data_IF_432612531689
#
_entry.id   IF_432612531689
#
_cell.length_a   1.000
_cell.length_b   1.000
_cell.length_c   1.000
_cell.angle_alpha   90.00
_cell.angle_beta   90.00
_cell.angle_gamma   90.00
#
_symmetry.space_group_name_H-M   'P 1'
#
loop_
_entity.id
_entity.type
_entity.pdbx_description
1 polymer ?
#
# COMPACT_ATOMS: atom_id res chain seq x y z
N UNK A 1 14.33 28.20 0.66
CA UNK A 1 14.49 28.01 0.63
C UNK A 1 14.10 27.59 1.28
N UNK A 2 14.25 27.43 1.49
CA UNK A 2 13.63 27.10 1.32
C UNK A 2 12.80 25.78 1.48
N UNK A 3 12.71 26.22 1.71
CA UNK A 3 11.99 25.85 1.25
C UNK A 3 11.75 25.11 0.95
N UNK A 4 11.67 24.65 0.16
CA UNK A 4 11.83 24.40 -0.41
C UNK A 4 11.99 23.37 -0.27
N UNK A 5 12.00 23.17 -0.53
CA UNK A 5 12.39 22.45 -0.31
C UNK A 5 11.84 21.83 -0.14
N UNK A 6 11.32 21.90 0.08
CA UNK A 6 11.33 20.96 -0.39
C UNK A 6 10.55 20.39 -0.21
N UNK A 7 10.25 20.34 -0.68
CA UNK A 7 9.82 20.04 -1.35
C UNK A 7 9.34 19.31 -1.62
N UNK A 8 9.65 18.99 -1.52
CA UNK A 8 9.69 18.33 -2.37
C UNK A 8 9.77 17.91 -2.69
N UNK A 9 9.69 18.43 -1.55
CA UNK A 9 10.19 17.17 -3.13
C UNK A 9 10.17 16.45 -3.32
N UNK A 10 9.69 17.37 -4.09
CA UNK A 10 8.77 16.25 -4.49
C UNK A 10 9.85 15.09 -5.38
N UNK A 11 9.44 14.06 -4.88
CA UNK A 11 9.97 12.64 -4.99
C UNK A 11 9.26 12.16 -6.56
N UNK A 12 9.92 11.46 -7.30
CA UNK A 12 9.28 11.42 -8.47
C UNK A 12 9.33 9.86 -8.77
N UNK A 13 8.14 9.38 -8.07
CA UNK A 13 7.37 8.40 -8.32
C UNK A 13 6.74 7.67 -9.71
N UNK A 14 6.81 8.28 -10.87
CA UNK A 14 6.72 7.93 -12.09
C UNK A 14 6.78 6.03 -12.40
N UNK A 15 6.27 5.72 -12.91
CA UNK A 15 6.77 4.63 -13.51
C UNK A 15 6.45 3.48 -12.25
N UNK A 16 5.99 3.78 -11.11
CA UNK A 16 5.68 3.14 -9.86
C UNK A 16 4.06 2.38 -9.84
N UNK A 17 3.78 1.27 -10.01
CA UNK A 17 2.61 0.38 -9.67
C UNK A 17 1.86 -0.32 -8.13
N UNK A 18 0.95 0.39 -7.83
CA UNK A 18 0.63 -0.06 -6.36
C UNK A 18 -0.81 -0.36 -6.35
N UNK A 19 -0.84 -1.43 -5.87
CA UNK A 19 -2.28 -2.17 -5.74
C UNK A 19 -2.92 -1.68 -4.88
N UNK A 20 -4.02 -0.94 -4.60
CA UNK A 20 -4.57 -0.61 -3.32
C UNK A 20 -5.65 -1.19 -2.87
N UNK A 21 -5.50 -1.59 -2.09
CA UNK A 21 -6.91 -2.81 -1.15
C UNK A 21 -7.65 -1.47 -0.46
N UNK A 22 -8.64 -1.31 -0.61
CA UNK A 22 -9.57 -0.09 0.44
C UNK A 22 -11.27 -0.55 -0.13
N UNK A 23 -11.60 -0.63 0.70
CA UNK A 23 -13.28 -0.97 0.55
C UNK A 23 -14.36 0.32 0.19
N UNK A 24 -13.99 1.24 0.74
CA UNK A 24 -14.30 2.60 0.64
C UNK A 24 -13.90 3.30 -0.49
N UNK A 25 -14.89 3.68 -1.51
CA UNK A 25 -14.88 4.45 -2.64
C UNK A 25 -14.22 5.64 -2.55
N UNK A 26 -14.72 6.36 -1.45
CA UNK A 26 -14.25 8.21 -0.97
C UNK A 26 -13.15 8.27 -0.61
N UNK A 27 -13.02 6.57 0.20
CA UNK A 27 -11.28 6.68 0.47
C UNK A 27 -9.96 6.36 -0.73
N UNK A 28 -10.51 5.52 -1.33
CA UNK A 28 -9.98 5.24 -2.67
C UNK A 28 -9.65 6.86 -4.00
N UNK A 29 -10.65 6.78 -3.77
CA UNK A 29 -10.42 8.25 -4.96
C UNK A 29 -9.85 9.58 -4.29
N UNK A 30 -9.14 9.43 -2.77
CA UNK A 30 -8.69 10.54 -1.88
C UNK A 30 -7.23 9.92 -2.41
N UNK A 31 -7.05 8.50 -1.99
CA UNK A 31 -5.73 7.80 -2.55
C UNK A 31 -5.17 7.83 -3.73
N UNK A 32 -5.79 7.66 -4.89
CA UNK A 32 -5.65 7.75 -5.86
C UNK A 32 -5.12 9.27 -6.47
N UNK A 33 -6.14 10.04 -6.09
CA UNK A 33 -5.91 11.50 -6.44
C UNK A 33 -4.22 11.86 -5.84
N UNK A 34 -4.30 11.83 -4.58
CA UNK A 34 -2.76 11.69 -3.77
C UNK A 34 -1.66 11.24 -4.50
N UNK A 35 -1.39 10.22 -4.32
CA UNK A 35 -0.67 9.18 -4.91
C UNK A 35 -0.48 9.20 -6.69
N UNK A 36 -1.39 9.26 -7.59
CA UNK A 36 -1.32 9.90 -9.01
C UNK A 36 -1.01 11.31 -9.37
N UNK A 37 -0.46 11.78 -7.84
CA UNK A 37 0.25 13.53 -8.16
C UNK A 37 1.48 13.30 -8.21
N UNK A 38 1.60 12.53 -7.78
CA UNK A 38 3.46 11.91 -7.63
C UNK A 38 3.85 11.09 -8.58
N UNK A 39 2.58 10.53 -9.72
CA UNK A 39 3.26 9.65 -10.43
C UNK A 39 3.28 8.48 -10.59
N UNK A 40 2.52 7.72 -9.34
CA UNK A 40 2.15 6.51 -8.89
C UNK A 40 0.55 6.41 -9.94
N UNK A 41 1.01 5.75 -10.80
CA UNK A 41 -0.32 4.59 -11.27
C UNK A 41 -1.20 3.78 -9.89
N UNK A 42 -2.35 3.64 -9.77
CA UNK A 42 -2.97 2.82 -8.50
C UNK A 42 -4.06 1.61 -9.53
N UNK A 43 -4.10 1.03 -9.03
CA UNK A 43 -5.37 0.12 -9.38
C UNK A 43 -5.92 -0.87 -8.02
N UNK A 44 -7.34 -0.57 -8.40
CA UNK A 44 -7.91 -1.18 -7.22
C UNK A 44 -8.57 -2.20 -7.13
N UNK A 45 -8.43 -3.12 -5.73
CA UNK A 45 -8.57 -4.00 -4.98
C UNK A 45 -9.85 -3.78 -4.64
N UNK A 46 -11.34 -3.77 -4.25
CA UNK A 46 -12.36 -3.23 -3.28
C UNK A 46 -11.90 -4.31 -2.24
N UNK A 47 -11.69 -5.17 -2.05
CA UNK A 47 -11.36 -5.96 -0.82
C UNK A 47 -10.22 -6.67 -0.96
N UNK A 48 -9.92 -7.71 0.58
CA UNK A 48 -8.60 -8.91 0.14
C UNK A 48 -8.62 -9.83 -0.92
N UNK A 49 -10.15 -10.56 -0.87
CA UNK A 49 -9.72 -11.51 -1.60
C UNK A 49 -9.67 -10.87 -3.11
N UNK A 50 -9.99 -9.68 -3.24
CA UNK A 50 -9.90 -9.23 -5.16
C UNK A 50 -8.46 -8.35 -5.07
N UNK A 51 -7.87 -8.39 -3.78
CA UNK A 51 -6.28 -7.79 -4.04
C UNK A 51 -5.64 -9.27 -4.07
N UNK A 52 -5.93 -9.89 -3.84
CA UNK A 52 -5.28 -11.45 -3.82
C UNK A 52 -5.37 -11.81 -5.10
N UNK A 53 -6.37 -11.99 -5.63
CA UNK A 53 -6.90 -12.59 -6.70
C UNK A 53 -6.27 -11.57 -8.05
N UNK A 54 -5.50 -10.26 -8.27
CA UNK A 54 -5.76 -9.28 -8.61
C UNK A 54 -3.84 -10.01 -8.60
N UNK A 55 -3.47 -9.28 -8.02
CA UNK A 55 -1.73 -10.09 -7.84
C UNK A 55 -1.25 -11.29 -7.97
N UNK A 56 -2.23 -12.24 -8.12
CA UNK A 56 -1.99 -13.34 -8.28
C UNK A 56 -2.11 -13.35 -10.10
N UNK A 57 -2.56 -12.95 -10.50
CA UNK A 57 -3.06 -13.12 -12.08
C UNK A 57 -1.67 -12.07 -12.58
N UNK A 58 -1.06 -11.60 -12.05
CA UNK A 58 -0.42 -10.31 -12.36
C UNK A 58 0.75 -10.66 -13.05
N UNK A 59 1.60 -10.47 -14.00
CA UNK A 59 2.72 -10.46 -14.21
C UNK A 59 3.89 -10.83 -12.86
N UNK A 60 4.76 -11.47 -12.34
CA UNK A 60 5.89 -11.04 -11.26
C UNK A 60 6.62 -9.61 -11.66
N UNK A 61 6.59 -8.09 -10.91
CA UNK A 61 7.04 -7.44 -10.89
C UNK A 61 6.10 -6.46 -11.48
N UNK A 62 4.94 -7.04 -11.82
CA UNK A 62 3.84 -5.81 -12.60
C UNK A 62 3.44 -4.39 -11.10
N UNK A 63 3.36 -5.05 -9.55
CA UNK A 63 2.96 -4.23 -9.01
C UNK A 63 4.30 -4.66 -8.04
N UNK A 64 4.33 -3.02 -7.53
CA UNK A 64 5.61 -2.41 -6.85
C UNK A 64 5.63 -2.85 -5.44
N UNK A 65 4.65 -2.62 -5.13
CA UNK A 65 3.96 -2.29 -3.79
C UNK A 65 2.34 -2.30 -3.77
N UNK A 66 2.23 -3.43 -2.35
CA UNK A 66 0.96 -3.13 -1.88
C UNK A 66 0.25 -2.34 -0.57
N UNK A 67 -1.04 -0.97 -1.14
CA UNK A 67 -1.16 -0.11 0.40
C UNK A 67 -3.01 -1.35 0.75
N UNK A 68 -2.59 -2.01 1.55
CA UNK A 68 -3.80 -2.76 1.97
C UNK A 68 -4.52 -2.06 3.95
N UNK A 69 -5.83 -1.79 3.31
CA UNK A 69 -6.61 -1.44 4.69
C UNK A 69 -6.86 -2.63 5.31
N UNK A 70 -6.30 -3.12 6.39
CA UNK A 70 -6.39 -4.23 7.20
C UNK A 70 -7.96 -4.24 7.30
N UNK A 71 -8.74 -3.43 7.46
CA UNK A 71 -10.48 -3.95 8.22
C UNK A 71 -11.32 -3.80 6.46
N UNK A 72 -11.77 -5.11 6.02
CA UNK A 72 -12.49 -5.14 4.94
C UNK A 72 -13.43 -6.48 4.92
N UNK A 73 -14.50 -6.15 3.96
CA UNK A 73 -15.29 -7.04 4.19
C UNK A 73 -14.98 -8.13 3.42
N UNK A 74 -15.00 -9.84 3.33
CA UNK A 74 -14.99 -10.62 2.53
C UNK A 74 -13.60 -11.04 3.15
N UNK A 75 -12.64 -10.15 2.58
CA UNK A 75 -11.18 -10.77 3.28
C UNK A 75 -10.17 -9.36 3.87
N UNK A 76 -10.15 -10.01 5.10
CA UNK A 76 -9.54 -8.75 5.79
C UNK A 76 -8.02 -8.27 5.19
N UNK A 77 -6.88 -7.16 5.47
CA UNK A 77 -6.37 -7.14 4.94
C UNK A 77 -5.26 -8.61 6.40
N UNK A 78 -5.58 -8.44 7.22
CA UNK A 78 -4.81 -9.30 7.96
C UNK A 78 -4.72 -10.77 6.90
N UNK A 79 -5.65 -11.08 6.88
CA UNK A 79 -5.92 -12.53 5.79
C UNK A 79 -5.26 -12.47 4.34
N UNK A 80 -5.61 -11.57 3.78
CA UNK A 80 -4.73 -11.55 2.61
C UNK A 80 -3.34 -11.22 2.20
N UNK A 81 -2.51 -10.62 3.66
CA UNK A 81 -1.28 -10.46 3.48
C UNK A 81 -0.26 -11.86 3.55
N UNK A 82 -0.82 -13.10 4.20
CA UNK A 82 -0.26 -14.26 4.67
C UNK A 82 -0.48 -15.13 2.75
N UNK A 83 -1.62 -14.92 2.82
CA UNK A 83 -2.28 -15.28 1.17
C UNK A 83 -1.35 -15.24 0.03
N UNK A 84 -1.27 -13.79 0.21
CA UNK A 84 -0.17 -13.33 -1.04
C UNK A 84 1.52 -13.35 -1.02
N UNK A 85 2.05 -13.96 0.11
CA UNK A 85 3.11 -14.28 0.50
C UNK A 85 3.07 -15.94 0.49
N UNK A 86 2.32 -16.58 0.54
CA UNK A 86 2.01 -17.97 0.13
C UNK A 86 2.16 -18.60 -1.37
N UNK A 87 1.98 -17.13 -2.28
CA UNK A 87 1.80 -17.12 -3.64
C UNK A 87 3.28 -18.22 -4.30
N UNK A 88 4.15 -18.04 -3.65
CA UNK A 88 5.82 -18.88 -3.78
C UNK A 88 6.36 -17.65 -5.05
N UNK A 89 5.82 -16.29 -5.59
CA UNK A 89 6.33 -16.16 -6.52
C UNK A 89 7.35 -15.29 -6.25
N UNK A 90 8.74 -14.92 -6.97
CA UNK A 90 9.64 -14.36 -6.68
C UNK A 90 9.25 -13.15 -6.63
N UNK A 91 8.26 -12.31 -6.80
CA UNK A 91 7.28 -10.90 -5.92
C UNK A 91 6.91 -10.97 -4.98
N UNK A 92 6.32 -12.29 -4.36
CA UNK A 92 5.59 -12.13 -3.20
C UNK A 92 6.15 -11.33 -1.86
N UNK A 93 7.43 -11.16 -1.93
CA UNK A 93 8.14 -10.39 -0.94
C UNK A 93 7.97 -8.89 -1.59
N UNK A 94 7.25 -8.38 -2.14
CA UNK A 94 6.98 -7.35 -2.50
C UNK A 94 6.42 -6.46 -1.23
N UNK A 95 6.69 -5.06 -0.44
CA UNK A 95 6.39 -3.64 0.38
C UNK A 95 4.82 -4.39 0.49
N UNK A 96 4.42 -4.51 1.49
CA UNK A 96 2.76 -4.71 2.06
C UNK A 96 2.78 -3.28 3.27
N UNK A 97 2.31 -2.47 2.76
CA UNK A 97 2.06 -1.31 3.95
C UNK A 97 0.69 -1.33 4.53
N UNK A 98 0.32 -1.58 5.60
CA UNK A 98 -0.77 -1.03 5.82
C UNK A 98 -1.28 -0.40 6.32
N UNK A 99 -2.72 -0.19 6.18
CA UNK A 99 -3.49 1.25 6.71
C UNK A 99 -4.10 1.15 7.79
N UNK A 100 -4.47 1.94 8.95
CA UNK A 100 -4.98 1.50 10.06
C UNK A 100 -5.63 2.80 10.65
N UNK A 101 -6.84 3.04 10.87
CA UNK A 101 -7.21 3.64 11.74
C UNK A 101 -6.96 3.80 13.12
N UNK A 102 -5.95 2.98 13.66
CA UNK A 102 -5.08 2.75 15.14
C UNK A 102 -4.26 2.24 15.28
N UNK A 103 -2.92 3.38 14.74
CA UNK A 103 -1.52 3.03 14.63
C UNK A 103 -1.11 2.89 16.04
N UNK A 104 -1.42 2.97 17.32
CA UNK A 104 -1.13 2.89 18.53
C UNK A 104 -1.28 1.26 18.87
N UNK A 105 -2.10 0.53 18.28
CA UNK A 105 -2.73 -0.98 18.96
C UNK A 105 -2.18 -2.19 18.50
N UNK A 106 -2.96 -3.19 19.23
CA UNK A 106 -2.45 -4.20 18.45
C UNK A 106 -2.40 -4.56 16.90
N UNK A 107 -3.17 -3.75 16.47
CA UNK A 107 -3.28 -4.24 15.10
C UNK A 107 -2.07 -3.80 14.30
N UNK A 108 -0.90 -2.98 14.81
CA UNK A 108 0.35 -2.56 13.88
C UNK A 108 1.34 -3.95 14.20
N UNK A 109 1.36 -4.60 15.82
CA UNK A 109 1.69 -6.06 15.88
C UNK A 109 1.09 -6.91 14.88
N UNK A 110 0.02 -7.02 14.53
CA UNK A 110 -0.78 -8.16 14.09
C UNK A 110 -0.42 -7.73 12.84
N UNK A 111 -0.64 -6.70 12.24
CA UNK A 111 0.67 -6.49 10.66
C UNK A 111 1.69 -6.69 10.62
N UNK A 112 2.55 -6.92 11.38
CA UNK A 112 4.07 -7.22 11.36
C UNK A 112 3.77 -9.54 10.96
N UNK A 113 3.06 -9.58 11.99
CA UNK A 113 2.57 -11.20 12.46
C UNK A 113 2.20 -11.72 10.86
N UNK A 114 1.14 -10.66 10.23
CA UNK A 114 0.57 -11.40 9.29
C UNK A 114 1.39 -11.25 7.61
N UNK A 115 2.54 -10.33 7.75
CA UNK A 115 3.66 -10.73 7.00
C UNK A 115 3.47 -9.06 6.24
N UNK A 116 3.29 -8.19 6.87
CA UNK A 116 3.34 -6.70 6.63
C UNK A 116 4.70 -6.10 6.94
N UNK A 117 4.96 -5.12 5.68
CA UNK A 117 6.11 -4.51 6.05
C UNK A 117 6.12 -3.25 7.18
N UNK A 118 4.75 -2.80 6.88
CA UNK A 118 4.97 -1.38 7.97
C UNK A 118 3.32 -0.84 7.89
N UNK A 119 3.21 0.38 8.44
CA UNK A 119 2.06 1.01 8.60
C UNK A 119 2.00 2.02 8.27
N UNK A 120 0.83 2.57 8.13
CA UNK A 120 0.51 4.20 8.01
C UNK A 120 -0.97 4.34 8.59
N UNK A 121 -1.48 5.88 9.16
CA UNK A 121 -2.61 5.86 9.29
C UNK A 121 -3.57 6.25 8.42
N UNK A 122 -4.87 6.24 8.31
CA UNK A 122 -5.80 6.95 8.30
C UNK A 122 -6.55 8.00 8.79
N UNK A 123 -6.79 8.97 7.76
CA UNK A 123 -6.81 9.26 6.51
C UNK A 123 -5.06 9.30 6.24
N UNK A 124 -4.56 8.87 4.59
CA UNK A 124 -3.30 8.94 4.85
C UNK A 124 -2.66 10.33 4.83
N UNK A 125 -1.03 10.37 5.45
CA UNK A 125 -0.64 10.89 5.52
C UNK A 125 0.27 11.04 4.52
N UNK A 126 0.78 12.18 3.54
CA UNK A 126 1.76 11.90 2.51
C UNK A 126 2.95 11.97 2.46
N UNK A 127 3.28 12.74 3.68
CA UNK A 127 4.68 12.74 4.31
C UNK A 127 5.19 11.14 4.76
N UNK A 128 4.36 10.59 5.52
CA UNK A 128 4.61 9.50 5.66
C UNK A 128 4.60 8.31 4.86
N UNK A 129 3.57 8.56 4.19
CA UNK A 129 3.84 7.70 2.95
C UNK A 129 5.03 7.58 2.03
N UNK A 130 4.71 8.82 1.87
CA UNK A 130 5.80 8.71 0.22
C UNK A 130 7.59 8.53 1.27
N UNK A 131 7.80 8.87 2.85
CA UNK A 131 8.90 8.24 3.18
C UNK A 131 9.08 6.88 3.30
N UNK A 132 7.53 6.44 3.44
CA UNK A 132 7.62 4.72 3.34
C UNK A 132 7.97 4.05 2.19
N UNK A 133 7.58 4.83 1.09
CA UNK A 133 7.60 3.97 -0.52
C UNK A 133 8.59 4.83 -1.06
N UNK A 134 9.60 5.70 -0.65
CA UNK A 134 10.74 6.04 -0.68
C UNK A 134 11.56 4.98 -0.37
N UNK A 135 11.35 4.39 1.03
CA UNK A 135 12.43 3.61 2.15
C UNK A 135 12.35 2.03 1.08
N UNK A 136 11.30 1.60 1.11
CA UNK A 136 10.75 0.18 0.55
C UNK A 136 11.37 0.15 -1.15
N UNK A 137 11.00 0.77 -1.58
CA UNK A 137 11.16 1.01 -3.37
C UNK A 137 12.85 1.61 -3.43
N UNK A 138 13.17 2.27 -2.91
CA UNK A 138 14.93 2.51 -2.66
C UNK A 138 14.64 3.93 -3.82
N UNK A 139 14.07 4.75 -3.43
CA UNK A 139 14.15 5.80 -4.56
C UNK A 139 14.43 7.32 -3.28
#
# INVERSE_FOLDING_TARGET
EKAEKRKTPAKDFSGVRILLAEDNDINYEIANELLSAIGIEIEWAQNGQICVEMFEKSEPGYYDAILMDIRMPVMSGYEAAPKIRALGRRDAELPIIAMTADAFSEDVKKCKECGMNDHTSKPIDMDVLTRLLAKYLHR
#
